data_IF_325803387824
#
_entry.id   IF_325803387824
#
_cell.length_a   1.000
_cell.length_b   1.000
_cell.length_c   1.000
_cell.angle_alpha   90.00
_cell.angle_beta   90.00
_cell.angle_gamma   90.00
#
_symmetry.space_group_name_H-M   'P 1'
#
loop_
_entity.id
_entity.type
_entity.pdbx_description
1 polymer ?
#
# COMPACT_ATOMS: atom_id res chain seq x y z
N UNK A 1 -19.14 -24.77 5.65
CA UNK A 1 -19.21 -23.14 5.79
C UNK A 1 -17.47 -23.13 5.21
N UNK A 2 -17.62 -22.27 3.82
CA UNK A 2 -16.26 -21.82 2.89
C UNK A 2 -15.89 -21.09 4.07
N UNK A 3 -14.47 -21.72 4.08
CA UNK A 3 -13.11 -20.43 5.17
C UNK A 3 -12.70 -19.76 4.20
N UNK A 4 -12.90 -18.79 4.66
CA UNK A 4 -12.60 -17.11 4.01
C UNK A 4 -10.70 -17.63 4.03
N UNK A 5 -10.27 -17.74 2.76
CA UNK A 5 -9.03 -17.75 1.95
C UNK A 5 -8.49 -16.40 2.50
N UNK A 6 -7.70 -15.92 2.99
CA UNK A 6 -6.78 -15.06 3.69
C UNK A 6 -5.63 -14.75 2.33
N UNK A 7 -5.83 -13.94 1.73
CA UNK A 7 -5.25 -13.23 0.37
C UNK A 7 -3.81 -12.61 0.89
N UNK A 8 -2.92 -13.06 0.41
CA UNK A 8 -1.80 -12.08 1.26
C UNK A 8 -0.97 -10.90 0.55
N UNK A 9 -0.62 -10.17 1.70
CA UNK A 9 -0.35 -8.60 1.59
C UNK A 9 0.09 -8.39 0.25
N UNK A 10 1.04 -9.06 -0.59
CA UNK A 10 1.38 -8.69 -1.75
C UNK A 10 0.33 -8.66 -3.39
N UNK A 11 -0.32 -10.07 -3.11
CA UNK A 11 -1.68 -10.43 -3.71
C UNK A 11 -2.65 -9.23 -3.55
N UNK A 12 -2.91 -8.13 -2.39
CA UNK A 12 -3.74 -6.80 -2.14
C UNK A 12 -3.08 -6.11 -3.15
N UNK A 13 -2.14 -5.83 -2.70
CA UNK A 13 -1.17 -4.67 -3.24
C UNK A 13 -1.22 -4.84 -4.63
N UNK A 14 -1.00 -6.19 -5.64
CA UNK A 14 -1.57 -6.21 -6.90
C UNK A 14 -2.86 -5.91 -7.48
N UNK A 15 -4.02 -6.41 -6.67
CA UNK A 15 -5.41 -5.97 -7.04
C UNK A 15 -5.46 -4.31 -6.95
N UNK A 16 -5.14 -3.53 -5.60
CA UNK A 16 -5.11 -2.14 -5.20
C UNK A 16 -4.56 -1.49 -6.69
N UNK A 17 -3.44 -2.00 -7.29
CA UNK A 17 -2.52 -1.16 -8.44
C UNK A 17 -3.08 -1.01 -9.68
N UNK A 18 -3.66 -2.53 -10.04
CA UNK A 18 -4.06 -3.28 -11.31
C UNK A 18 -5.45 -2.49 -11.52
N UNK A 19 -5.97 -1.65 -10.41
CA UNK A 19 -7.39 -0.98 -10.23
C UNK A 19 -6.80 0.57 -10.41
N UNK A 20 -5.62 0.57 -9.95
CA UNK A 20 -5.31 2.25 -10.56
C UNK A 20 -4.69 2.44 -11.49
N UNK A 21 -4.12 1.54 -12.00
CA UNK A 21 -3.82 1.20 -13.57
C UNK A 21 -5.14 1.16 -14.66
N UNK A 22 -6.31 1.55 -13.64
CA UNK A 22 -7.68 1.45 -14.69
C UNK A 22 -8.19 0.06 -15.07
N UNK A 23 -7.51 -0.82 -14.39
CA UNK A 23 -8.23 -1.97 -15.20
C UNK A 23 -9.45 -2.71 -14.44
N UNK A 24 -10.59 -3.12 -14.75
CA UNK A 24 -11.65 -3.56 -14.23
C UNK A 24 -11.60 -4.60 -13.46
N UNK A 25 -12.71 -4.63 -12.49
CA UNK A 25 -12.37 -5.65 -11.21
C UNK A 25 -12.71 -7.21 -12.50
N UNK A 26 -13.14 -7.15 -13.37
CA UNK A 26 -13.09 -8.45 -13.97
C UNK A 26 -11.88 -8.49 -14.53
N UNK A 27 -11.24 -7.74 -15.24
CA UNK A 27 -9.66 -8.11 -15.70
C UNK A 27 -8.89 -8.32 -14.22
N UNK A 28 -9.30 -7.42 -13.54
CA UNK A 28 -8.24 -7.87 -12.04
C UNK A 28 -8.16 -9.42 -11.94
N UNK A 29 -9.33 -9.93 -11.79
CA UNK A 29 -10.25 -11.41 -11.47
C UNK A 29 -9.30 -12.32 -12.44
N UNK A 30 -9.42 -11.96 -13.67
CA UNK A 30 -8.66 -13.04 -14.75
C UNK A 30 -7.29 -12.83 -14.20
N UNK A 31 -6.65 -11.90 -14.16
CA UNK A 31 -5.31 -11.58 -13.90
C UNK A 31 -4.67 -12.20 -12.23
N UNK A 32 -5.12 -12.24 -12.01
CA UNK A 32 -5.02 -12.67 -10.52
C UNK A 32 -5.54 -13.95 -9.51
N UNK A 33 -6.88 -14.82 -10.48
CA UNK A 33 -7.44 -15.66 -10.70
C UNK A 33 -8.43 -15.55 -8.98
N UNK A 34 -8.42 -14.17 -9.05
CA UNK A 34 -9.21 -14.26 -7.03
C UNK A 34 -11.16 -13.82 -7.57
N UNK A 35 -12.03 -14.14 -7.17
CA UNK A 35 -13.01 -13.98 -7.63
C UNK A 35 -13.38 -12.42 -7.42
N UNK A 36 -14.34 -12.08 -8.66
CA UNK A 36 -14.57 -10.84 -8.82
C UNK A 36 -15.17 -9.90 -7.26
N UNK A 37 -16.04 -10.77 -6.45
CA UNK A 37 -16.56 -10.53 -5.30
C UNK A 37 -15.63 -9.97 -4.41
N UNK A 38 -14.46 -11.05 -4.14
CA UNK A 38 -13.20 -10.54 -3.28
C UNK A 38 -12.39 -9.35 -3.83
N UNK A 39 -12.25 -9.26 -4.95
CA UNK A 39 -11.34 -7.90 -5.82
C UNK A 39 -11.86 -6.60 -5.13
N UNK A 40 -13.72 -6.45 -5.26
CA UNK A 40 -14.33 -5.32 -5.23
C UNK A 40 -14.64 -5.37 -4.02
N UNK A 41 -14.41 -6.43 -2.47
CA UNK A 41 -14.17 -6.16 -1.35
C UNK A 41 -12.55 -5.57 -1.10
N UNK A 42 -11.84 -5.76 -1.78
CA UNK A 42 -10.60 -5.60 -1.40
C UNK A 42 -10.44 -3.79 -2.04
N UNK A 43 -10.84 -3.63 -2.74
CA UNK A 43 -11.25 -2.48 -3.18
C UNK A 43 -11.96 -0.90 -2.38
N UNK A 44 -13.35 -1.46 -2.11
CA UNK A 44 -13.61 -1.25 -1.08
C UNK A 44 -13.08 -0.69 -0.02
N UNK A 45 -12.20 -1.65 1.37
CA UNK A 45 -11.28 -1.99 2.34
C UNK A 45 -10.53 -0.93 1.90
N UNK A 46 -9.75 -0.42 0.66
CA UNK A 46 -8.49 0.03 0.65
C UNK A 46 -9.21 1.79 0.77
N UNK A 47 -10.42 1.92 -0.14
CA UNK A 47 -10.95 3.02 -0.05
C UNK A 47 -11.47 4.11 1.47
N UNK A 48 -12.02 2.52 1.88
CA UNK A 48 -12.29 2.84 3.50
C UNK A 48 -11.85 3.19 4.54
N UNK A 49 -10.38 3.35 4.17
CA UNK A 49 -8.77 3.67 4.93
C UNK A 49 -8.09 4.93 4.00
N UNK A 50 -8.37 5.34 3.53
CA UNK A 50 -8.17 6.98 2.51
C UNK A 50 -7.37 6.34 1.64
N UNK A 51 -7.31 5.16 1.27
CA UNK A 51 -6.79 5.00 -0.66
C UNK A 51 -7.36 5.83 -1.46
N UNK A 52 -7.07 6.80 -2.14
CA UNK A 52 -7.27 7.42 -3.58
C UNK A 52 -6.52 6.59 -4.09
N UNK A 53 -7.49 5.67 -5.03
CA UNK A 53 -6.97 4.87 -6.57
C UNK A 53 -6.71 5.63 -7.74
N UNK A 54 -7.22 6.88 -7.73
CA UNK A 54 -6.91 7.69 -9.12
C UNK A 54 -5.61 8.71 -8.54
N UNK A 55 -5.52 8.96 -7.36
CA UNK A 55 -4.15 9.96 -7.17
C UNK A 55 -3.02 9.48 -7.62
N UNK A 56 -2.27 10.04 -8.56
CA UNK A 56 -0.80 10.37 -9.06
C UNK A 56 -0.01 11.10 -8.06
N UNK A 57 1.06 10.24 -7.05
CA UNK A 57 1.72 9.15 -7.67
C UNK A 57 0.77 8.14 -6.58
N UNK A 58 0.69 7.18 -6.92
CA UNK A 58 0.09 6.01 -6.21
C UNK A 58 1.02 5.59 -4.99
N UNK A 59 0.71 6.27 -3.96
CA UNK A 59 1.50 5.93 -2.27
C UNK A 59 0.67 4.82 -1.99
N UNK A 60 1.34 3.57 -1.53
CA UNK A 60 0.61 2.33 -1.75
C UNK A 60 1.32 2.04 0.03
N UNK A 61 0.59 2.07 0.95
CA UNK A 61 1.52 1.71 2.69
C UNK A 61 0.44 0.17 2.56
N UNK A 62 1.60 -0.94 3.41
CA UNK A 62 0.68 -1.76 3.98
C UNK A 62 -0.18 -1.82 5.39
N UNK A 63 -0.31 -1.08 6.33
CA UNK A 63 -0.96 -0.50 7.12
C UNK A 63 -2.35 -0.29 6.30
N UNK A 64 -2.73 0.05 4.92
CA UNK A 64 -3.96 0.11 4.23
C UNK A 64 -4.32 -0.90 4.02
N UNK A 65 -3.29 -1.94 3.33
CA UNK A 65 -3.78 -3.13 2.98
C UNK A 65 -3.49 -4.24 3.70
N UNK A 66 -3.15 -4.13 4.80
CA UNK A 66 -2.80 -5.60 5.71
C UNK A 66 -4.40 -5.54 6.94
N UNK A 67 -5.27 -6.98 6.84
CA UNK A 67 -6.14 -6.99 7.30
C UNK A 67 -6.37 -6.81 9.03
N UNK A 68 -7.43 -6.35 9.41
CA UNK A 68 -7.28 -5.92 10.87
C UNK A 68 -7.79 -6.88 11.11
N UNK A 69 -7.03 -7.45 12.41
CA UNK A 69 -7.06 -8.85 13.00
C UNK A 69 -8.69 -9.22 13.41
N UNK A 70 -8.90 -10.11 13.11
CA UNK A 70 -10.37 -10.50 13.68
C UNK A 70 -10.17 -10.99 15.14
N UNK A 71 -11.16 -10.50 15.75
CA UNK A 71 -10.96 -10.63 17.33
C UNK A 71 -10.77 -11.91 17.91
N UNK A 72 -9.86 -12.69 18.08
CA UNK A 72 -9.99 -14.10 18.46
C UNK A 72 -8.85 -15.10 17.18
N UNK A 73 -8.52 -14.63 15.97
CA UNK A 73 -7.52 -15.03 15.30
C UNK A 73 -5.73 -14.62 15.94
N UNK A 74 -5.25 -16.48 16.30
CA UNK A 74 -3.89 -16.25 16.58
C UNK A 74 -2.45 -15.51 15.72
N UNK A 75 -3.12 -14.46 15.03
CA UNK A 75 -2.20 -13.99 14.21
C UNK A 75 -1.48 -12.79 14.68
N UNK A 76 -1.67 -12.05 15.74
CA UNK A 76 -1.24 -10.95 16.11
C UNK A 76 0.37 -10.87 16.65
N UNK A 77 1.11 -11.18 15.81
CA UNK A 77 2.52 -10.96 15.69
C UNK A 77 3.30 -11.11 14.32
N UNK A 78 3.35 -9.79 13.81
CA UNK A 78 4.45 -8.97 13.10
C UNK A 78 4.61 -7.50 13.40
N UNK A 79 5.97 -7.05 14.11
CA UNK A 79 6.66 -6.50 14.55
C UNK A 79 7.96 -6.72 14.15
N UNK A 80 8.51 -5.36 13.71
CA UNK A 80 8.18 -4.24 13.14
C UNK A 80 9.16 -3.74 11.81
N UNK A 81 8.61 -2.84 11.32
CA UNK A 81 9.58 -2.23 10.20
C UNK A 81 10.42 -0.72 11.03
N UNK A 82 11.84 -1.21 10.97
CA UNK A 82 12.82 -0.69 11.99
C UNK A 82 13.02 1.08 11.04
N UNK A 83 12.75 2.24 12.17
CA UNK A 83 12.83 3.19 11.46
C UNK A 83 14.60 3.96 11.14
N UNK A 84 14.29 3.84 10.08
CA UNK A 84 15.74 4.38 8.85
C UNK A 84 15.36 5.79 9.12
N UNK A 85 16.24 6.36 10.11
CA UNK A 85 16.25 7.77 10.10
C UNK A 85 17.05 8.19 8.70
N UNK A 86 16.85 9.09 7.56
CA UNK A 86 17.24 9.43 7.18
C UNK A 86 17.66 10.78 7.16
N UNK A 87 19.17 10.94 7.87
CA UNK A 87 19.55 12.60 7.94
C UNK A 87 19.40 13.08 6.94
N UNK A 88 18.77 14.72 6.75
CA UNK A 88 18.33 15.49 6.22
C UNK A 88 20.18 16.14 6.05
N UNK A 89 20.66 16.20 5.38
CA UNK A 89 22.01 16.35 5.28
C UNK A 89 21.74 17.98 4.30
N UNK A 90 20.67 18.62 3.93
CA UNK A 90 20.39 19.68 3.35
C UNK A 90 21.74 20.75 2.52
N UNK A 91 22.35 19.87 1.46
CA UNK A 91 23.18 21.04 0.92
C UNK A 91 22.41 22.16 0.34
N UNK A 92 23.27 23.00 0.71
CA UNK A 92 23.21 24.72 0.47
C UNK A 92 23.10 25.51 1.31
N UNK A 93 24.35 26.34 1.59
CA UNK A 93 24.70 27.69 0.93
C UNK A 93 25.95 28.37 1.84
N UNK A 94 26.95 29.34 1.34
CA UNK A 94 26.91 30.21 -0.13
C UNK A 94 28.52 30.40 -0.28
N UNK A 95 28.90 30.15 -1.62
CA UNK A 95 30.13 30.48 -2.12
C UNK A 95 30.03 32.44 -2.03
N UNK A 96 30.50 32.91 -0.92
CA UNK A 96 30.69 34.37 -0.86
C UNK A 96 32.00 34.90 -1.25
N UNK A 97 32.34 35.47 -2.18
CA UNK A 97 33.72 36.20 -2.64
C UNK A 97 33.79 37.72 -2.36
N UNK A 98 34.77 37.82 -0.99
CA UNK A 98 35.30 39.01 -0.58
C UNK A 98 36.86 38.85 -0.46
N UNK A 99 37.18 39.83 -1.26
CA UNK A 99 39.07 39.76 -1.54
C UNK A 99 39.86 40.62 -0.28
N UNK A 100 40.67 40.41 0.17
CA UNK A 100 41.74 41.11 1.02
C UNK A 100 43.15 41.19 1.04
N UNK A 101 43.98 41.93 0.25
CA UNK A 101 45.48 42.57 0.60
C UNK A 101 46.58 41.38 -0.08
#
# INVERSE_FOLDING_TARGET
MAGRKYHDLAIRAVCVYLKADGKSSSATSAITGIPTKTVTNLYRRACDRGFDLTARPLVMKDEGLQRKPVDGSADSAQVEFSKNEADEEAGAVAGDAEGAA
#
